data_IF_232452438295
#
_entry.id   IF_232452438295
#
_cell.length_a   1.000
_cell.length_b   1.000
_cell.length_c   1.000
_cell.angle_alpha   90.00
_cell.angle_beta   90.00
_cell.angle_gamma   90.00
#
_symmetry.space_group_name_H-M   'P 1'
#
loop_
_entity.id
_entity.type
_entity.pdbx_description
1 polymer ?
#
# COMPACT_ATOMS: atom_id res chain seq x y z
N UNK A 1 4.91 -9.99 -10.60
CA UNK A 1 4.04 -8.95 -9.25
C UNK A 1 3.00 -10.09 -8.45
N UNK A 2 3.69 -10.04 -7.50
CA UNK A 2 3.14 -10.51 -6.19
C UNK A 2 2.16 -9.95 -5.57
N UNK A 3 1.49 -10.75 -5.35
CA UNK A 3 0.27 -9.89 -4.03
C UNK A 3 -0.73 -9.87 -3.21
N UNK A 4 -0.59 -9.51 -1.97
CA UNK A 4 -1.57 -9.86 -0.97
C UNK A 4 -2.31 -8.87 -0.27
N UNK A 5 -3.92 -9.73 -0.41
CA UNK A 5 -5.02 -9.12 0.65
C UNK A 5 -4.74 -9.11 2.27
N UNK A 6 -5.17 -7.62 2.76
CA UNK A 6 -5.41 -8.42 4.16
C UNK A 6 -6.68 -7.62 4.35
N UNK A 7 -6.88 -8.07 5.29
CA UNK A 7 -8.52 -7.41 5.98
C UNK A 7 -7.70 -7.34 7.58
N UNK A 8 -7.75 -6.04 7.54
CA UNK A 8 -7.94 -4.69 9.17
C UNK A 8 -9.10 -4.95 9.56
N UNK A 9 -9.20 -5.38 11.16
CA UNK A 9 -9.86 -4.77 12.05
C UNK A 9 -10.06 -3.21 12.00
N UNK A 10 -11.50 -2.12 11.70
CA UNK A 10 -11.51 -1.11 12.12
C UNK A 10 -10.73 -0.60 13.15
N UNK A 11 -10.20 0.29 12.65
CA UNK A 11 -9.24 1.58 13.09
C UNK A 11 -8.68 3.11 12.71
N UNK A 12 -7.99 3.58 13.85
CA UNK A 12 -7.68 4.88 13.59
C UNK A 12 -6.60 5.17 13.06
N UNK A 13 -5.77 4.11 12.48
CA UNK A 13 -4.27 4.24 12.29
C UNK A 13 -3.68 4.12 11.08
N UNK A 14 -4.75 3.67 10.22
CA UNK A 14 -4.66 3.97 8.73
C UNK A 14 -6.05 4.96 7.86
N UNK A 15 -5.20 5.33 7.47
CA UNK A 15 -6.43 6.58 6.57
C UNK A 15 -7.26 6.51 5.76
N UNK A 16 -8.57 6.45 6.15
CA UNK A 16 -9.84 6.54 5.22
C UNK A 16 -9.31 6.51 3.79
N UNK A 17 -9.84 6.07 2.06
CA UNK A 17 -9.45 5.87 1.25
C UNK A 17 -10.06 7.49 0.62
N UNK A 18 -9.56 7.86 0.10
CA UNK A 18 -10.43 9.57 -0.06
C UNK A 18 -11.53 9.10 -1.74
N UNK A 19 -11.02 7.85 -1.89
CA UNK A 19 -12.20 7.77 -3.10
C UNK A 19 -13.57 7.05 -2.36
N UNK A 20 -13.84 6.04 -1.66
CA UNK A 20 -14.78 5.35 -0.64
C UNK A 20 -14.53 5.35 0.62
N UNK A 21 -14.12 5.90 1.31
CA UNK A 21 -13.88 6.57 2.67
C UNK A 21 -13.52 4.93 3.95
N UNK A 22 -13.69 3.92 3.15
CA UNK A 22 -13.05 2.47 3.88
C UNK A 22 -11.30 2.49 4.47
N UNK A 23 -11.26 2.10 5.48
CA UNK A 23 -9.76 1.52 5.58
C UNK A 23 -9.25 0.25 5.85
N UNK A 24 -9.99 -0.87 5.59
CA UNK A 24 -9.91 -1.97 6.47
C UNK A 24 -9.63 -3.10 5.38
N UNK A 25 -9.93 -3.01 3.91
CA UNK A 25 -9.62 -3.88 3.01
C UNK A 25 -8.34 -2.95 2.33
N UNK A 26 -7.83 -3.73 1.78
CA UNK A 26 -6.41 -3.45 1.27
C UNK A 26 -5.81 -4.55 0.23
N UNK A 27 -5.38 -4.23 -0.78
CA UNK A 27 -4.35 -5.51 -1.46
C UNK A 27 -3.27 -5.17 -1.58
N UNK A 28 -1.94 -5.71 -1.11
CA UNK A 28 -0.63 -4.99 -1.12
C UNK A 28 0.17 -5.49 -2.59
N UNK A 29 0.75 -4.64 -3.27
CA UNK A 29 1.23 -5.11 -4.40
C UNK A 29 2.74 -5.28 -4.30
N UNK A 30 3.32 -5.60 -5.03
CA UNK A 30 4.93 -5.92 -5.50
C UNK A 30 5.37 -6.05 -6.92
N UNK A 31 5.56 -5.04 -7.33
CA UNK A 31 6.53 -5.25 -8.59
C UNK A 31 7.55 -4.68 -9.07
N UNK A 32 8.57 -5.77 -9.64
CA UNK A 32 9.65 -4.95 -10.32
C UNK A 32 9.76 -3.49 -11.29
N UNK A 33 10.03 -2.79 -10.88
CA UNK A 33 10.14 -1.72 -11.79
C UNK A 33 11.73 -0.96 -12.51
N UNK A 34 12.54 -1.78 -11.89
CA UNK A 34 14.12 -1.51 -12.55
C UNK A 34 14.70 -2.44 -12.30
N UNK A 35 16.04 -2.76 -12.52
CA UNK A 35 16.70 -3.95 -12.65
C UNK A 35 17.16 -4.61 -11.32
N UNK A 36 17.19 -3.69 -10.68
CA UNK A 36 17.24 -3.86 -8.50
C UNK A 36 16.73 -3.53 -8.09
N UNK A 37 15.47 -2.90 -8.43
CA UNK A 37 14.24 -2.38 -7.68
C UNK A 37 12.57 -2.72 -7.72
N UNK A 38 12.25 -2.62 -6.66
CA UNK A 38 10.85 -3.00 -6.87
C UNK A 38 9.88 -2.28 -6.04
N UNK A 39 9.07 -1.28 -6.28
CA UNK A 39 7.49 -0.90 -5.55
C UNK A 39 6.65 -1.98 -5.13
N UNK A 40 6.47 -1.74 -3.65
CA UNK A 40 5.91 -2.08 -2.82
C UNK A 40 4.72 -0.91 -2.11
N UNK A 41 3.20 -1.05 -2.27
CA UNK A 41 2.27 -0.63 -2.11
C UNK A 41 0.89 -0.84 -2.03
N UNK A 42 0.22 -0.20 -1.19
CA UNK A 42 -1.37 -0.52 -0.77
C UNK A 42 -2.18 -0.10 -1.68
N UNK A 43 -3.03 -0.67 -2.44
CA UNK A 43 -4.39 -0.34 -3.14
C UNK A 43 -5.50 -0.58 -2.53
N UNK A 44 -6.51 -0.38 -2.49
CA UNK A 44 -7.93 -0.05 -1.48
C UNK A 44 -9.18 -1.23 -2.44
N UNK A 45 -9.96 -1.38 -1.68
CA UNK A 45 -11.01 -2.33 -2.62
C UNK A 45 -11.31 -1.64 -3.94
N UNK A 46 -11.34 -0.18 -3.93
CA UNK A 46 -12.19 0.41 -5.09
C UNK A 46 -10.96 0.96 -6.34
N UNK A 47 -10.04 -0.03 -6.05
CA UNK A 47 -8.89 0.20 -7.19
C UNK A 47 -8.04 1.94 -6.65
N UNK A 48 -8.28 2.49 -6.17
CA UNK A 48 -6.95 3.43 -5.50
C UNK A 48 -6.11 3.09 -4.73
N UNK A 49 -5.22 3.76 -5.43
CA UNK A 49 -3.62 3.64 -5.03
C UNK A 49 -2.58 5.57 -4.69
N UNK A 50 -1.96 5.11 -4.22
CA UNK A 50 -0.64 6.46 -4.57
C UNK A 50 0.14 6.13 -5.34
N UNK A 51 0.37 7.15 -6.07
CA UNK A 51 0.92 7.78 -7.20
C UNK A 51 2.85 6.90 -6.81
N UNK A 52 3.10 6.83 -7.76
CA UNK A 52 4.74 5.84 -7.89
C UNK A 52 5.46 6.27 -6.98
N UNK A 53 5.58 7.66 -6.73
CA UNK A 53 6.62 8.40 -6.02
C UNK A 53 6.09 8.38 -4.37
N UNK A 54 4.93 7.46 -4.19
CA UNK A 54 4.48 7.44 -2.74
C UNK A 54 4.69 6.08 -2.52
N UNK A 55 5.42 5.33 -3.37
CA UNK A 55 5.22 3.62 -3.12
C UNK A 55 6.46 3.37 -2.28
N UNK A 56 6.78 1.96 -1.31
CA UNK A 56 7.71 1.74 -0.81
C UNK A 56 8.50 1.23 -2.02
N UNK A 57 9.98 1.83 -1.80
CA UNK A 57 10.76 0.57 -2.64
C UNK A 57 11.88 0.16 -2.08
N UNK A 58 11.70 -1.81 -2.69
CA UNK A 58 11.85 -2.58 -1.83
C UNK A 58 12.80 -3.40 -3.24
N UNK A 59 14.02 -3.78 -2.60
CA UNK A 59 15.42 -4.35 -3.61
C UNK A 59 14.66 -5.88 -4.26
N UNK A 60 13.86 -6.57 -2.93
CA UNK A 60 13.45 -8.01 -3.09
C UNK A 60 11.68 -8.15 -3.50
N UNK A 61 11.35 -6.70 -3.53
CA UNK A 61 9.59 -6.88 -3.66
C UNK A 61 8.63 -7.72 -2.79
N UNK A 62 9.30 -7.61 -1.26
CA UNK A 62 8.12 -8.31 -0.48
C UNK A 62 6.80 -8.33 -0.19
N UNK A 63 6.02 -9.09 0.12
CA UNK A 63 4.46 -9.15 0.77
C UNK A 63 4.41 -9.42 1.98
N UNK A 64 5.36 -10.49 2.63
CA UNK A 64 4.83 -10.21 4.19
C UNK A 64 4.71 -9.07 4.73
N UNK A 65 4.76 -9.58 6.18
CA UNK A 65 3.73 -8.43 7.43
C UNK A 65 4.41 -7.23 7.18
N UNK A 66 6.21 -7.45 7.29
CA UNK A 66 7.03 -6.04 7.28
C UNK A 66 6.67 -4.95 6.26
N UNK A 67 6.98 -5.73 5.10
CA UNK A 67 6.22 -4.52 3.99
C UNK A 67 5.15 -4.48 3.95
N UNK A 68 3.66 -5.21 4.13
CA UNK A 68 2.45 -4.71 4.33
C UNK A 68 2.37 -3.29 5.25
N UNK A 69 3.26 -3.66 6.52
CA UNK A 69 3.40 -2.49 7.44
C UNK A 69 4.06 -1.29 6.90
N UNK A 70 4.90 -1.07 6.11
CA UNK A 70 5.60 0.26 5.25
C UNK A 70 4.66 0.91 4.42
N UNK A 71 4.23 -0.24 3.46
CA UNK A 71 3.45 0.23 2.17
C UNK A 71 1.50 0.41 2.55
N UNK A 72 1.32 0.39 4.42
CA UNK A 72 0.55 0.96 4.71
C UNK A 72 0.76 2.31 5.23
N UNK A 73 2.02 2.36 5.79
CA UNK A 73 2.63 3.81 6.32
C UNK A 73 2.69 4.51 5.20
N UNK A 74 3.34 4.39 3.82
CA UNK A 74 3.33 5.16 3.03
C UNK A 74 1.82 5.25 2.28
N UNK A 75 0.91 4.33 2.41
CA UNK A 75 -0.32 5.07 1.76
C UNK A 75 -1.11 6.74 2.89
N UNK A 76 -0.73 6.67 4.03
CA UNK A 76 -1.02 7.16 4.77
C UNK A 76 -0.19 8.53 4.70
N UNK A 77 1.16 8.66 4.32
CA UNK A 77 1.98 9.86 4.08
C UNK A 77 1.29 10.46 3.24
N UNK A 78 0.89 9.22 1.66
CA UNK A 78 0.39 9.83 0.98
C UNK A 78 -0.98 10.91 0.97
N UNK A 79 -1.48 10.23 1.18
CA UNK A 79 -2.97 10.50 2.00
C UNK A 79 -3.18 11.70 3.19
N UNK A 80 -1.74 12.28 3.47
CA UNK A 80 -1.83 12.94 4.61
C UNK A 80 -2.78 14.43 4.42
N UNK A 81 -2.77 15.11 3.25
CA UNK A 81 -3.08 16.30 3.03
C UNK A 81 -4.74 16.42 2.37
N UNK A 82 -5.43 15.50 2.37
CA UNK A 82 -6.65 15.57 1.72
C UNK A 82 -7.66 16.38 2.60
#
# INVERSE_FOLDING_TARGET
>A
MTTRRILLKPNDKIRPCPKCGQNTEFTIHSAQVAEDLCEVWAECKCGHEPDSGDRFEDVFGGVDDGNVQVALSCWNDAFASA
#
